data_IF_326594128344
#
_entry.id   IF_326594128344
#
_cell.length_a   1.000
_cell.length_b   1.000
_cell.length_c   1.000
_cell.angle_alpha   90.00
_cell.angle_beta   90.00
_cell.angle_gamma   90.00
#
_symmetry.space_group_name_H-M   'P 1'
#
loop_
_entity.id
_entity.type
_entity.pdbx_description
1 polymer ?
#
# COMPACT_ATOMS: atom_id res chain seq x y z
N UNK A 1 -36.83 -20.23 16.79
CA UNK A 1 -36.46 -21.13 17.48
C UNK A 1 -37.11 -20.89 19.07
N UNK A 2 -36.85 -19.66 19.39
CA UNK A 2 -37.12 -19.44 20.98
C UNK A 2 -38.63 -19.85 21.24
N UNK A 3 -39.79 -19.13 20.43
CA UNK A 3 -41.06 -19.01 20.59
C UNK A 3 -41.68 -20.70 20.43
N UNK A 4 -40.79 -21.66 19.75
CA UNK A 4 -40.60 -22.98 19.91
C UNK A 4 -40.64 -23.84 20.75
N UNK A 5 -39.89 -23.59 21.66
CA UNK A 5 -39.39 -23.51 22.70
C UNK A 5 -40.37 -23.39 24.35
N UNK A 6 -40.69 -22.26 23.84
CA UNK A 6 -41.83 -21.42 24.56
C UNK A 6 -43.50 -22.20 24.53
N UNK A 7 -43.09 -22.62 23.03
CA UNK A 7 -45.00 -23.19 23.17
C UNK A 7 -44.92 -24.39 23.60
N UNK A 8 -43.90 -25.27 23.01
CA UNK A 8 -43.91 -26.94 23.78
C UNK A 8 -43.59 -26.61 25.30
N UNK A 9 -43.05 -25.59 25.53
CA UNK A 9 -42.82 -26.08 27.20
C UNK A 9 -44.40 -25.35 27.78
N UNK A 10 -45.48 -24.53 27.42
CA UNK A 10 -46.69 -24.09 27.67
C UNK A 10 -47.63 -25.00 27.78
N UNK A 11 -47.54 -25.94 26.48
CA UNK A 11 -48.38 -26.87 26.21
C UNK A 11 -48.16 -28.06 27.23
N UNK A 12 -46.62 -28.38 27.63
CA UNK A 12 -46.06 -29.36 28.51
C UNK A 12 -46.73 -29.24 29.71
N UNK A 13 -46.34 -27.75 30.11
CA UNK A 13 -47.09 -27.42 31.41
C UNK A 13 -48.70 -27.37 31.64
N UNK A 14 -49.61 -27.01 30.48
CA UNK A 14 -50.86 -27.48 30.52
C UNK A 14 -51.38 -28.77 30.42
N UNK A 15 -50.48 -30.05 30.13
CA UNK A 15 -50.65 -31.60 29.76
C UNK A 15 -50.42 -32.06 31.63
N UNK A 16 -49.37 -31.02 32.35
CA UNK A 16 -48.50 -31.98 33.14
C UNK A 16 -50.54 -31.05 34.54
N UNK A 17 -50.59 -29.84 34.10
CA UNK A 17 -52.06 -29.56 34.77
C UNK A 17 -53.10 -30.77 34.63
N UNK A 18 -53.52 -30.69 33.69
CA UNK A 18 -54.78 -31.87 33.57
C UNK A 18 -54.56 -33.27 33.45
N UNK A 19 -53.86 -33.72 34.22
CA UNK A 19 -53.14 -34.87 34.42
C UNK A 19 -53.06 -36.13 33.34
N UNK A 20 -52.80 -35.52 31.96
CA UNK A 20 -53.02 -36.00 30.83
C UNK A 20 -52.05 -37.76 31.45
N UNK A 21 -52.59 -38.48 30.03
CA UNK A 21 -51.64 -40.00 30.30
C UNK A 21 -50.21 -39.74 29.90
N UNK A 22 -49.22 -40.29 31.48
CA UNK A 22 -47.96 -40.57 30.83
C UNK A 22 -47.19 -40.60 29.80
N UNK A 23 -47.98 -41.07 28.56
CA UNK A 23 -47.71 -41.51 27.46
C UNK A 23 -47.67 -39.59 26.81
N UNK A 24 -48.71 -39.31 26.75
CA UNK A 24 -48.55 -38.18 25.94
C UNK A 24 -47.40 -37.08 26.75
N UNK A 25 -47.22 -36.81 27.61
CA UNK A 25 -46.34 -36.32 28.82
C UNK A 25 -45.32 -36.81 28.28
N UNK A 26 -44.36 -38.01 28.39
CA UNK A 26 -43.34 -37.78 27.48
C UNK A 26 -43.11 -37.86 26.27
N UNK A 27 -43.65 -37.53 25.48
CA UNK A 27 -43.60 -37.48 24.04
C UNK A 27 -43.72 -35.88 24.29
N UNK A 28 -44.48 -35.42 24.78
CA UNK A 28 -44.34 -34.10 24.43
C UNK A 28 -42.82 -33.31 25.34
N UNK A 29 -42.72 -34.27 26.25
CA UNK A 29 -41.09 -33.87 26.72
C UNK A 29 -39.81 -33.73 25.82
N UNK A 30 -40.18 -34.97 25.05
CA UNK A 30 -39.11 -35.52 24.10
C UNK A 30 -38.98 -34.36 22.87
N UNK A 31 -40.48 -33.52 22.37
CA UNK A 31 -40.78 -32.26 21.65
C UNK A 31 -39.80 -31.11 22.14
N UNK A 32 -40.13 -31.21 23.55
CA UNK A 32 -39.13 -29.95 23.87
C UNK A 32 -38.16 -30.20 24.11
N UNK A 33 -37.42 -31.29 24.14
CA UNK A 33 -36.34 -31.43 24.22
C UNK A 33 -35.70 -31.18 22.62
N UNK A 34 -36.49 -32.18 21.81
CA UNK A 34 -36.25 -31.53 20.72
C UNK A 34 -36.08 -29.77 20.30
N UNK A 35 -36.86 -29.32 20.37
CA UNK A 35 -36.85 -27.72 20.13
C UNK A 35 -35.90 -27.35 21.31
N UNK A 36 -35.08 -27.60 21.86
CA UNK A 36 -34.34 -27.13 23.18
C UNK A 36 -32.87 -27.22 22.17
N UNK A 37 -32.62 -28.61 21.70
CA UNK A 37 -31.57 -29.19 20.83
C UNK A 37 -31.42 -28.21 19.32
N UNK A 38 -32.59 -27.81 18.87
CA UNK A 38 -32.40 -27.42 17.95
C UNK A 38 -32.39 -25.67 18.21
N UNK A 39 -32.60 -25.04 19.27
CA UNK A 39 -32.27 -23.60 19.95
C UNK A 39 -30.49 -23.42 19.74
N UNK A 40 -30.10 -24.55 20.44
CA UNK A 40 -28.82 -24.66 20.88
C UNK A 40 -28.15 -24.99 19.64
N UNK A 41 -28.42 -25.54 18.94
CA UNK A 41 -27.60 -26.46 17.68
C UNK A 41 -28.38 -27.30 16.83
N UNK A 42 -29.37 -25.91 15.60
CA UNK A 42 -30.00 -26.18 14.55
C UNK A 42 -29.44 -27.48 13.60
N UNK A 43 -29.77 -28.57 13.26
CA UNK A 43 -29.41 -29.97 12.41
C UNK A 43 -28.20 -30.55 12.94
N UNK A 44 -28.06 -31.00 14.26
CA UNK A 44 -27.17 -31.49 14.94
C UNK A 44 -27.55 -33.03 14.74
N UNK A 45 -29.10 -32.84 15.72
CA UNK A 45 -29.49 -34.46 15.20
C UNK A 45 -31.27 -34.16 14.61
N UNK A 46 -31.25 -35.16 13.31
CA UNK A 46 -31.61 -34.91 12.57
C UNK A 46 -32.18 -33.87 11.70
N UNK A 47 -33.29 -33.48 11.25
CA UNK A 47 -33.76 -32.96 10.08
C UNK A 47 -33.75 -31.24 10.97
N UNK A 48 -32.65 -30.28 10.11
CA UNK A 48 -32.84 -28.78 10.76
C UNK A 48 -34.36 -28.29 10.44
N UNK A 49 -34.36 -27.48 11.63
CA UNK A 49 -35.99 -26.54 11.84
C UNK A 49 -35.53 -25.40 10.93
N UNK A 50 -36.57 -25.18 9.50
CA UNK A 50 -36.44 -24.71 8.81
C UNK A 50 -37.21 -23.36 8.99
N UNK A 51 -37.51 -21.94 8.70
CA UNK A 51 -38.57 -21.05 8.34
C UNK A 51 -39.48 -21.56 7.03
N UNK A 52 -40.18 -20.16 6.80
CA UNK A 52 -41.10 -20.63 5.40
C UNK A 52 -40.44 -20.29 3.98
N UNK A 53 -39.10 -20.24 3.94
CA UNK A 53 -38.36 -20.24 2.37
C UNK A 53 -37.45 -21.59 2.69
N UNK A 54 -37.55 -22.24 3.61
CA UNK A 54 -36.92 -23.95 3.27
C UNK A 54 -35.75 -23.75 3.85
N UNK A 55 -34.87 -22.50 4.13
CA UNK A 55 -33.82 -21.86 5.07
C UNK A 55 -33.95 -22.45 6.91
N UNK A 56 -32.69 -23.05 6.65
CA UNK A 56 -32.08 -23.66 8.58
C UNK A 56 -32.48 -22.49 8.99
N UNK A 57 -33.26 -22.21 10.31
CA UNK A 57 -33.30 -21.09 10.88
C UNK A 57 -31.70 -21.25 12.02
N UNK A 58 -31.19 -20.38 11.99
CA UNK A 58 -30.03 -19.54 12.90
C UNK A 58 -30.11 -20.17 14.30
N UNK A 59 -29.30 -21.20 15.19
CA UNK A 59 -28.97 -21.59 16.25
C UNK A 59 -28.15 -20.61 16.84
N UNK A 60 -28.36 -20.45 18.18
CA UNK A 60 -26.92 -20.52 19.09
C UNK A 60 -25.70 -20.24 18.88
N UNK A 61 -25.40 -21.69 18.40
CA UNK A 61 -24.08 -22.44 17.89
C UNK A 61 -23.63 -21.47 16.72
N UNK A 62 -24.72 -21.30 15.76
CA UNK A 62 -24.37 -20.65 14.08
C UNK A 62 -23.68 -19.45 14.67
N UNK A 63 -24.06 -19.02 15.51
CA UNK A 63 -23.79 -17.16 15.76
C UNK A 63 -22.87 -17.22 16.45
N UNK A 64 -22.17 -18.13 16.74
CA UNK A 64 -20.25 -17.98 17.18
C UNK A 64 -19.77 -19.07 16.17
N UNK A 65 -20.21 -19.95 15.50
CA UNK A 65 -18.86 -20.67 14.51
C UNK A 65 -19.27 -20.09 12.91
N UNK A 66 -18.01 -20.56 12.29
CA UNK A 66 -18.39 -19.70 11.24
C UNK A 66 -17.22 -18.68 10.84
N UNK A 67 -17.46 -18.71 9.51
CA UNK A 67 -16.71 -17.04 9.08
C UNK A 67 -17.74 -15.50 9.48
N UNK A 68 -18.94 -15.91 9.64
CA UNK A 68 -19.81 -14.57 10.43
C UNK A 68 -20.49 -14.82 11.64
N UNK A 69 -19.75 -15.72 12.19
CA UNK A 69 -19.73 -16.35 13.77
C UNK A 69 -19.21 -15.52 14.42
N UNK A 70 -19.83 -14.86 15.70
CA UNK A 70 -18.83 -13.79 16.64
C UNK A 70 -17.75 -13.87 17.10
N UNK A 71 -16.98 -15.08 17.17
CA UNK A 71 -15.63 -15.33 17.36
C UNK A 71 -14.65 -14.74 15.81
N UNK A 72 -15.17 -15.23 14.62
CA UNK A 72 -14.27 -14.56 13.38
C UNK A 72 -15.01 -13.36 13.26
N UNK A 73 -16.02 -12.67 13.46
CA UNK A 73 -16.17 -11.62 12.92
C UNK A 73 -15.96 -10.15 13.62
N UNK A 74 -16.13 -10.80 15.06
CA UNK A 74 -16.35 -9.44 15.96
C UNK A 74 -15.01 -9.42 17.53
N UNK A 75 -14.58 -10.93 17.33
CA UNK A 75 -13.67 -11.19 18.49
C UNK A 75 -11.89 -11.31 17.87
N UNK A 76 -11.82 -12.14 16.85
CA UNK A 76 -10.63 -11.98 15.83
C UNK A 76 -10.00 -10.99 15.36
N UNK A 77 -11.29 -10.01 15.06
CA UNK A 77 -11.03 -8.99 14.06
C UNK A 77 -12.55 -7.81 14.25
N UNK A 78 -11.83 -6.44 14.17
CA UNK A 78 -13.34 -5.68 14.33
C UNK A 78 -12.69 -4.76 13.39
N UNK A 79 -14.02 -3.81 12.76
CA UNK A 79 -13.71 -2.84 12.26
C UNK A 79 -13.40 -1.60 13.48
N UNK A 80 -12.57 -1.06 12.77
CA UNK A 80 -11.46 0.01 13.03
C UNK A 80 -11.90 1.69 12.60
N UNK A 81 -12.23 2.25 13.04
CA UNK A 81 -12.29 3.61 12.64
C UNK A 81 -11.02 4.03 12.58
N UNK A 82 -11.05 5.28 11.58
CA UNK A 82 -9.30 5.95 11.04
C UNK A 82 -8.90 5.19 10.11
N UNK A 83 -9.49 4.46 9.49
CA UNK A 83 -8.84 3.38 8.35
C UNK A 83 -9.59 3.63 7.03
N UNK A 84 -8.92 3.65 5.75
CA UNK A 84 -9.87 3.16 4.27
C UNK A 84 -9.09 2.27 3.45
N UNK A 85 -9.61 2.40 2.35
CA UNK A 85 -9.38 1.44 1.54
C UNK A 85 -9.39 1.91 0.04
N UNK A 86 -8.36 1.55 -0.98
CA UNK A 86 -8.44 2.28 -2.42
C UNK A 86 -7.59 1.25 -2.97
N UNK A 87 -7.93 1.76 -3.96
CA UNK A 87 -7.14 1.00 -5.46
C UNK A 87 -5.75 1.67 -5.29
N UNK A 88 -4.33 0.60 -5.68
CA UNK A 88 -3.11 0.99 -5.74
C UNK A 88 -3.06 1.46 -7.55
N UNK A 89 -1.95 2.49 -7.58
CA UNK A 89 -0.95 3.02 -8.48
C UNK A 89 0.48 3.16 -8.39
N UNK A 90 0.79 2.90 -9.48
CA UNK A 90 2.25 3.00 -8.96
C UNK A 90 2.98 4.80 -8.78
N UNK A 91 3.71 4.94 -7.52
CA UNK A 91 4.37 6.07 -7.68
C UNK A 91 5.70 6.09 -7.66
N UNK A 92 6.42 6.29 -8.88
CA UNK A 92 7.72 6.17 -9.08
C UNK A 92 8.52 7.66 -8.71
N UNK A 93 7.67 8.60 -8.51
CA UNK A 93 8.05 9.78 -7.67
C UNK A 93 8.57 10.28 -6.46
N UNK A 94 7.57 9.00 -5.33
CA UNK A 94 7.33 8.80 -4.09
C UNK A 94 9.14 8.27 -3.85
N UNK A 95 10.01 8.84 -2.48
CA UNK A 95 10.80 8.52 -2.06
C UNK A 95 9.73 6.39 -1.32
N UNK A 96 10.89 6.03 -1.29
CA UNK A 96 10.82 4.40 -0.48
C UNK A 96 9.77 4.67 0.82
N UNK A 97 10.01 5.67 1.72
CA UNK A 97 9.07 5.52 2.87
C UNK A 97 8.02 6.56 2.52
N UNK A 98 7.64 6.55 1.46
CA UNK A 98 6.37 7.42 1.07
C UNK A 98 5.13 7.39 0.24
N UNK A 99 3.82 7.56 1.18
CA UNK A 99 3.22 7.06 -0.20
C UNK A 99 2.41 8.12 -0.14
N UNK A 100 1.62 7.80 -1.82
CA UNK A 100 0.64 8.84 -2.13
C UNK A 100 -0.57 8.74 -1.40
N UNK A 101 -1.39 9.59 -0.80
CA UNK A 101 -2.81 9.31 0.11
C UNK A 101 -3.51 10.96 -0.84
N UNK A 102 -4.76 10.16 -1.58
CA UNK A 102 -5.75 11.11 -2.15
C UNK A 102 -6.12 11.98 -0.97
N UNK A 103 -6.33 12.99 -1.16
CA UNK A 103 -6.31 14.52 -0.84
C UNK A 103 -8.07 14.24 -0.12
N UNK A 104 -8.94 13.61 -0.64
CA UNK A 104 -10.36 13.04 -0.26
C UNK A 104 -10.63 12.13 1.05
N UNK A 105 -9.41 11.30 0.95
CA UNK A 105 -9.26 10.18 1.77
C UNK A 105 -8.50 10.60 3.04
N UNK A 106 -7.87 11.38 3.28
CA UNK A 106 -6.85 12.11 3.93
C UNK A 106 -7.51 13.24 4.76
N UNK A 107 -8.53 14.06 3.86
CA UNK A 107 -9.53 14.93 5.00
C UNK A 107 -10.32 14.45 5.77
N UNK A 108 -10.48 12.85 4.94
CA UNK A 108 -11.68 12.06 5.94
C UNK A 108 -11.46 11.41 7.16
N UNK A 109 -9.77 10.66 6.82
CA UNK A 109 -9.27 10.09 8.14
C UNK A 109 -8.43 10.93 8.79
N UNK A 110 -8.11 12.76 8.51
CA UNK A 110 -7.68 13.17 9.14
C UNK A 110 -8.86 14.31 10.37
N UNK A 111 -9.74 14.31 9.41
CA UNK A 111 -10.87 15.42 9.85
C UNK A 111 -10.98 15.82 11.25
N UNK A 112 -11.18 14.86 12.49
CA UNK A 112 -10.91 15.83 14.26
C UNK A 112 -9.73 16.34 14.34
N UNK A 113 -8.92 15.79 13.61
CA UNK A 113 -7.15 16.69 13.42
C UNK A 113 -7.34 17.94 12.98
N UNK A 114 -7.64 17.77 11.85
CA UNK A 114 -7.69 19.26 11.53
C UNK A 114 -8.68 20.11 12.11
N UNK A 115 -10.15 19.38 12.53
CA UNK A 115 -11.01 20.42 13.29
C UNK A 115 -10.66 21.18 14.67
N UNK A 116 -9.58 20.09 15.20
CA UNK A 116 -9.05 20.47 16.17
C UNK A 116 -8.13 21.85 15.95
N UNK A 117 -6.91 21.64 14.46
CA UNK A 117 -5.95 22.74 14.53
C UNK A 117 -6.83 23.78 13.79
N UNK A 118 -7.64 23.72 12.82
CA UNK A 118 -8.59 24.71 12.42
C UNK A 118 -9.26 25.77 13.55
N UNK A 119 -9.32 25.24 14.79
CA UNK A 119 -9.72 25.85 15.93
C UNK A 119 -8.60 26.93 17.06
N UNK A 120 -7.39 25.59 16.75
CA UNK A 120 -6.10 25.96 17.66
C UNK A 120 -5.64 27.67 17.11
N UNK A 121 -5.48 27.29 15.71
CA UNK A 121 -4.96 28.57 14.73
C UNK A 121 -6.03 29.58 14.40
N UNK A 122 -6.86 29.52 15.42
CA UNK A 122 -8.22 30.86 15.47
C UNK A 122 -8.63 30.85 14.26
N UNK A 123 -8.60 30.13 12.97
CA UNK A 123 -9.69 30.08 11.45
C UNK A 123 -10.93 30.05 11.85
N UNK A 124 -11.37 28.94 13.01
CA UNK A 124 -12.84 28.64 13.49
C UNK A 124 -12.64 29.03 14.68
N UNK A 125 -13.88 29.44 14.82
CA UNK A 125 -14.60 30.09 16.19
C UNK A 125 -15.03 28.78 17.21
N UNK A 126 -15.47 28.01 16.59
CA UNK A 126 -15.99 26.25 17.20
C UNK A 126 -16.41 25.29 16.22
N UNK A 127 -15.74 23.88 16.87
CA UNK A 127 -15.75 22.54 16.20
C UNK A 127 -17.03 22.58 15.39
N UNK A 128 -17.96 23.14 15.02
CA UNK A 128 -19.15 23.79 14.39
C UNK A 128 -18.70 24.13 12.95
N UNK A 129 -18.07 25.19 13.30
CA UNK A 129 -17.54 26.33 12.26
C UNK A 129 -16.15 25.39 11.60
N UNK A 130 -15.62 24.68 12.04
CA UNK A 130 -14.57 24.10 11.30
C UNK A 130 -15.18 23.06 10.67
N UNK A 131 -15.87 22.24 10.99
CA UNK A 131 -16.64 21.39 10.59
C UNK A 131 -17.32 21.68 9.01
N UNK A 132 -18.10 23.27 8.68
CA UNK A 132 -18.75 23.62 7.79
C UNK A 132 -17.53 24.18 6.80
N UNK A 133 -16.32 24.51 7.37
CA UNK A 133 -15.39 24.78 6.43
C UNK A 133 -15.00 23.89 5.83
N UNK A 134 -14.47 22.56 6.48
CA UNK A 134 -13.91 21.61 5.78
C UNK A 134 -15.56 20.97 4.72
N UNK A 135 -16.70 20.94 5.09
CA UNK A 135 -17.25 20.28 4.49
C UNK A 135 -17.60 21.21 3.09
N UNK A 136 -17.03 22.72 3.02
CA UNK A 136 -16.93 23.51 1.77
C UNK A 136 -15.47 23.35 1.20
N UNK A 137 -14.53 22.63 1.63
CA UNK A 137 -13.36 22.72 0.78
C UNK A 137 -12.74 24.20 0.79
N UNK A 138 -12.52 24.75 2.04
CA UNK A 138 -11.72 25.65 1.63
C UNK A 138 -10.50 25.89 1.78
N UNK A 139 -9.64 26.43 1.57
CA UNK A 139 -8.06 26.41 0.98
C UNK A 139 -7.29 26.43 1.93
N UNK A 140 -7.91 26.92 3.49
CA UNK A 140 -7.50 27.15 5.20
C UNK A 140 -6.80 25.58 5.29
N UNK A 141 -8.02 24.75 4.75
CA UNK A 141 -8.01 23.60 5.28
C UNK A 141 -7.21 22.60 4.90
N UNK A 142 -6.64 22.46 3.34
CA UNK A 142 -5.62 22.63 2.76
C UNK A 142 -3.98 22.38 3.20
N UNK A 143 -3.95 23.96 3.83
CA UNK A 143 -2.88 23.75 4.41
C UNK A 143 -3.15 23.57 5.78
N UNK A 144 -4.01 23.64 6.84
CA UNK A 144 -3.84 22.80 7.94
C UNK A 144 -3.81 21.31 7.68
N UNK A 145 -4.59 20.61 6.76
CA UNK A 145 -3.79 19.49 6.80
C UNK A 145 -2.85 18.94 6.02
N UNK A 146 -1.98 20.04 5.38
CA UNK A 146 -0.89 19.65 5.04
C UNK A 146 0.36 19.49 6.43
N UNK A 147 0.02 20.55 7.00
CA UNK A 147 0.87 20.43 8.33
C UNK A 147 0.20 19.07 9.21
N UNK A 148 -0.44 18.92 9.05
CA UNK A 148 -0.78 17.99 10.16
C UNK A 148 -0.36 16.29 9.80
N UNK A 149 -0.45 16.13 8.24
CA UNK A 149 0.25 14.96 7.61
C UNK A 149 1.68 14.92 8.07
N UNK A 150 2.38 16.12 8.09
CA UNK A 150 3.96 15.90 8.31
C UNK A 150 4.35 15.16 9.33
N UNK A 151 3.62 14.93 10.35
CA UNK A 151 4.06 14.42 11.32
C UNK A 151 3.07 13.27 11.86
N UNK A 152 2.39 12.57 10.82
CA UNK A 152 1.71 11.27 11.11
C UNK A 152 2.26 10.41 10.18
N UNK A 153 2.85 9.26 10.91
CA UNK A 153 2.96 8.36 9.68
C UNK A 153 1.35 7.40 9.29
N UNK A 154 1.13 7.06 8.56
CA UNK A 154 0.15 5.95 7.82
C UNK A 154 0.56 4.37 8.08
N UNK A 155 0.26 3.87 8.50
CA UNK A 155 0.32 2.20 7.71
C UNK A 155 -0.81 1.86 6.84
N UNK A 156 0.08 1.45 5.54
CA UNK A 156 -0.58 0.45 4.41
C UNK A 156 -0.24 -1.12 4.63
N UNK A 157 -1.64 -1.97 4.67
CA UNK A 157 -2.08 -2.93 4.01
C UNK A 157 -2.70 -3.76 2.86
N UNK A 158 -1.94 -5.06 2.65
CA UNK A 158 -2.67 -5.51 1.70
C UNK A 158 -2.84 -7.50 2.12
N UNK A 159 -3.96 -7.56 1.97
CA UNK A 159 -4.72 -8.87 1.80
C UNK A 159 -4.90 -9.73 0.80
N UNK A 160 -4.22 -10.90 1.33
CA UNK A 160 -3.70 -11.74 2.70
C UNK A 160 -2.73 -11.40 3.11
N UNK A 161 -2.03 -10.53 4.14
CA UNK A 161 -1.17 -10.66 5.47
C UNK A 161 -0.44 -11.68 5.48
N UNK A 162 0.52 -12.59 4.66
CA UNK A 162 1.15 -13.86 4.67
C UNK A 162 2.09 -13.36 6.00
N UNK A 163 3.29 -12.24 5.91
CA UNK A 163 4.23 -12.06 6.87
C UNK A 163 4.59 -10.73 7.34
N UNK A 164 5.21 -10.18 7.86
CA UNK A 164 5.47 -8.89 8.95
C UNK A 164 5.52 -7.56 8.25
N UNK A 165 6.12 -7.76 6.66
CA UNK A 165 6.14 -6.63 6.36
C UNK A 165 4.79 -6.76 5.30
N UNK A 166 3.95 -7.09 5.00
CA UNK A 166 2.36 -6.69 4.57
C UNK A 166 1.62 -5.65 5.00
N UNK A 167 2.38 -5.18 6.33
CA UNK A 167 2.26 -4.12 7.10
C UNK A 167 3.44 -3.38 6.89
N UNK A 168 3.13 -1.92 6.62
CA UNK A 168 4.27 -1.07 6.27
C UNK A 168 3.93 0.32 6.84
N UNK A 169 4.27 0.82 7.80
CA UNK A 169 4.15 2.44 7.77
C UNK A 169 4.80 3.22 6.55
N UNK A 170 4.14 4.02 6.11
CA UNK A 170 4.58 5.53 5.47
C UNK A 170 4.60 6.71 5.76
N UNK A 171 5.26 8.12 5.20
CA UNK A 171 5.14 9.32 5.43
C UNK A 171 3.89 9.69 4.20
N UNK A 172 2.81 9.77 4.49
CA UNK A 172 1.99 10.53 3.60
C UNK A 172 2.42 11.47 2.83
N UNK A 173 2.20 11.46 1.76
CA UNK A 173 2.14 12.80 0.67
C UNK A 173 0.99 12.84 0.10
N UNK A 174 0.63 14.20 0.28
CA UNK A 174 -0.83 14.46 -0.78
C UNK A 174 -0.91 14.37 -2.00
N UNK A 175 -1.77 13.47 -2.76
CA UNK A 175 -2.45 12.99 -4.35
C UNK A 175 -3.49 13.68 -4.87
N UNK A 176 -3.22 13.84 -5.86
CA UNK A 176 -4.45 14.12 -6.59
C UNK A 176 -5.20 12.67 -7.87
N UNK A 177 -5.87 12.65 -7.32
CA UNK A 177 -6.99 11.44 -7.78
C UNK A 177 -7.84 10.33 -6.64
N UNK A 178 -7.96 9.06 -6.62
CA UNK A 178 -8.57 8.72 -5.83
C UNK A 178 -7.83 7.64 -5.58
N UNK A 179 -6.74 7.37 -6.17
CA UNK A 179 -5.85 6.19 -5.84
C UNK A 179 -5.09 6.55 -4.91
N UNK A 180 -4.77 5.22 -3.90
CA UNK A 180 -3.27 5.44 -3.01
C UNK A 180 -1.74 5.17 -4.40
N UNK A 181 -0.79 6.39 -4.19
CA UNK A 181 -0.08 5.77 -4.53
C UNK A 181 1.20 5.03 -4.18
N UNK A 182 2.05 4.06 -4.23
CA UNK A 182 3.02 3.04 -3.66
C UNK A 182 4.25 3.03 -4.76
N UNK A 183 5.13 2.93 -3.96
CA UNK A 183 6.61 3.27 -4.75
C UNK A 183 6.70 1.80 -5.14
N UNK A 184 7.09 1.58 -6.38
CA UNK A 184 7.14 0.34 -6.94
C UNK A 184 8.12 -1.01 -6.30
N UNK A 185 9.27 -0.78 -5.92
CA UNK A 185 10.23 -1.27 -4.89
C UNK A 185 9.42 -2.04 -4.13
N UNK A 186 8.11 -1.40 -3.36
CA UNK A 186 7.42 -1.61 -1.78
C UNK A 186 6.43 -2.70 -1.97
N UNK A 187 6.59 -3.48 -3.79
CA UNK A 187 5.69 -4.21 -4.09
C UNK A 187 6.08 -5.72 -3.73
N UNK A 188 6.66 -6.11 -3.92
CA UNK A 188 7.58 -7.21 -3.29
C UNK A 188 7.28 -7.58 -1.77
N UNK A 189 7.39 -6.46 -1.25
CA UNK A 189 6.91 -6.74 -0.22
C UNK A 189 5.22 -7.23 0.56
N UNK A 190 4.36 -5.89 -0.25
CA UNK A 190 3.07 -6.64 -0.21
C UNK A 190 2.49 -7.73 -1.13
N UNK A 191 3.08 -8.34 -1.41
CA UNK A 191 3.22 -9.24 -3.33
C UNK A 191 2.20 -8.47 -3.73
N UNK A 192 1.84 -6.57 -4.04
CA UNK A 192 1.02 -6.30 -4.51
C UNK A 192 1.59 -6.19 -6.07
N UNK A 193 0.15 -6.03 -7.24
CA UNK A 193 0.33 -5.54 -8.69
C UNK A 193 -0.67 -4.48 -8.66
N UNK A 194 -0.51 -3.81 -9.56
CA UNK A 194 -0.97 -2.72 -10.28
C UNK A 194 -2.63 -3.21 -11.00
N UNK A 195 -3.01 -4.22 -11.40
CA UNK A 195 -3.67 -4.63 -12.35
C UNK A 195 -5.08 -4.20 -11.26
N UNK A 196 -5.35 -3.64 -10.26
CA UNK A 196 -6.94 -3.01 -9.67
C UNK A 196 -6.71 -3.76 -8.44
N UNK A 197 -5.48 -4.43 -7.64
CA UNK A 197 -5.13 -4.01 -6.35
C UNK A 197 -5.77 -3.17 -5.78
N UNK A 198 -6.32 -3.48 -4.22
CA UNK A 198 -6.54 -2.59 -3.41
C UNK A 198 -5.91 -2.91 -1.90
N UNK A 199 -5.34 -1.43 -0.99
CA UNK A 199 -4.73 -1.80 -0.15
C UNK A 199 -5.31 -1.07 1.04
N UNK A 200 -5.53 -1.83 2.19
CA UNK A 200 -5.82 -0.50 3.66
C UNK A 200 -4.75 0.39 3.82
N UNK A 201 -5.53 1.59 4.74
CA UNK A 201 -4.80 2.74 4.95
C UNK A 201 -5.37 2.38 6.19
N UNK A 202 -4.46 3.04 7.16
CA UNK A 202 -5.08 3.10 8.49
C UNK A 202 -4.22 4.22 9.57
N UNK A 203 -4.31 5.06 10.81
CA UNK A 203 -3.93 5.86 11.21
C UNK A 203 -3.51 5.59 12.62
N UNK A 204 -2.22 5.56 12.88
CA UNK A 204 -1.94 5.47 14.59
C UNK A 204 -2.36 6.71 15.42
N UNK A 205 -2.96 6.79 16.49
CA UNK A 205 -3.83 7.80 16.90
C UNK A 205 -2.46 8.16 18.62
N UNK A 206 -2.04 7.04 19.13
CA UNK A 206 -1.90 7.22 20.18
C UNK A 206 -0.28 7.64 19.88
N UNK A 207 0.81 8.42 20.28
CA UNK A 207 2.05 8.51 20.79
C UNK A 207 2.98 7.66 20.56
N UNK A 208 2.51 6.53 21.22
CA UNK A 208 3.26 4.99 21.43
C UNK A 208 3.02 4.13 19.79
N UNK A 209 2.31 4.51 19.30
CA UNK A 209 1.73 3.89 18.31
C UNK A 209 2.28 4.35 17.18
N UNK A 210 2.51 5.74 17.08
CA UNK A 210 3.40 6.27 16.09
C UNK A 210 4.50 6.10 16.22
N UNK A 211 5.43 6.43 17.15
CA UNK A 211 6.80 5.70 17.30
C UNK A 211 6.84 4.48 17.33
N UNK A 212 5.96 3.33 17.34
CA UNK A 212 6.63 2.43 16.73
C UNK A 212 6.16 2.31 15.01
N UNK A 213 5.17 3.00 14.55
CA UNK A 213 5.03 2.99 13.27
C UNK A 213 5.89 3.91 12.84
N UNK A 214 7.06 4.33 13.29
CA UNK A 214 8.27 5.29 12.71
C UNK A 214 9.64 4.40 12.97
N UNK A 215 9.84 3.84 13.86
CA UNK A 215 10.97 2.92 14.60
C UNK A 215 11.15 1.85 13.84
N UNK A 216 9.82 0.71 14.01
CA UNK A 216 9.78 -0.54 13.81
C UNK A 216 8.69 -1.25 12.38
N UNK A 217 8.11 0.16 11.92
CA UNK A 217 7.25 -0.27 10.99
C UNK A 217 7.76 0.33 9.50
N UNK A 218 8.84 1.54 9.79
CA UNK A 218 8.70 1.97 8.31
C UNK A 218 8.74 1.60 7.27
N UNK A 219 8.61 1.38 6.10
CA UNK A 219 9.02 0.63 4.48
C UNK A 219 11.04 0.89 4.83
N UNK A 220 11.42 1.96 4.88
CA UNK A 220 12.58 2.15 4.67
C UNK A 220 13.60 1.19 6.25
N UNK A 221 13.18 0.96 7.12
CA UNK A 221 13.78 0.11 7.77
C UNK A 221 13.19 -1.53 7.55
N UNK A 222 12.75 -1.43 7.01
CA UNK A 222 12.33 -3.10 6.65
C UNK A 222 13.19 -3.50 5.35
N UNK A 223 14.04 -3.41 5.14
CA UNK A 223 14.50 -3.85 3.58
C UNK A 223 14.98 -5.14 2.89
N UNK A 224 14.72 -5.95 4.36
CA UNK A 224 15.38 -7.72 4.74
C UNK A 224 14.72 -8.41 4.77
N UNK A 225 14.23 -9.56 4.31
CA UNK A 225 13.52 -10.25 4.57
C UNK A 225 13.42 -11.31 5.94
N UNK A 226 12.61 -11.37 6.83
CA UNK A 226 12.90 -11.95 7.79
C UNK A 226 12.86 -13.25 7.69
N UNK A 227 13.15 -14.11 6.51
CA UNK A 227 12.95 -15.71 6.16
C UNK A 227 14.48 -15.64 6.22
N UNK A 228 15.08 -14.95 5.25
CA UNK A 228 16.90 -15.18 4.55
C UNK A 228 17.66 -13.95 5.01
N UNK A 229 17.32 -12.78 4.94
CA UNK A 229 18.02 -11.99 5.06
C UNK A 229 18.37 -11.08 4.13
N UNK A 230 17.72 -11.64 2.98
CA UNK A 230 18.02 -11.27 1.61
C UNK A 230 17.04 -9.74 1.63
N UNK A 231 17.86 -8.64 0.72
CA UNK A 231 17.05 -7.89 0.30
C UNK A 231 15.24 -7.97 -0.77
N UNK A 232 14.48 -7.26 0.02
CA UNK A 232 12.67 -7.27 -0.66
C UNK A 232 12.90 -6.40 -1.86
N UNK A 233 13.46 -5.34 -1.44
CA UNK A 233 13.53 -4.13 -2.37
C UNK A 233 14.17 -4.28 -3.64
N UNK A 234 14.73 -5.29 -4.08
CA UNK A 234 14.78 -5.37 -5.77
C UNK A 234 14.38 -4.96 -6.57
N UNK A 235 14.97 -4.76 -8.09
CA UNK A 235 14.29 -4.13 -9.39
C UNK A 235 13.45 -5.50 -9.65
N UNK A 236 12.26 -5.51 -10.46
CA UNK A 236 11.75 -6.66 -10.95
C UNK A 236 10.52 -6.32 -11.96
N UNK A 237 10.97 -7.22 -13.20
CA UNK A 237 10.41 -6.79 -14.11
C UNK A 237 10.22 -6.09 -15.36
N UNK A 238 9.46 -4.89 -15.60
CA UNK A 238 9.62 -3.74 -16.10
C UNK A 238 10.89 -2.84 -15.44
N UNK A 239 10.80 -2.93 -14.44
CA UNK A 239 12.42 -1.97 -14.07
C UNK A 239 13.60 -2.48 -14.53
N UNK A 240 13.40 -4.27 -14.72
CA UNK A 240 15.21 -4.91 -15.11
C UNK A 240 14.99 -4.56 -16.94
N UNK A 241 13.57 -4.42 -17.33
CA UNK A 241 13.60 -4.22 -18.60
C UNK A 241 14.20 -2.67 -18.84
N UNK A 242 13.57 -1.68 -18.15
CA UNK A 242 14.00 -0.42 -18.33
C UNK A 242 15.34 -0.55 -18.24
N UNK A 243 15.97 -0.70 -17.48
CA UNK A 243 17.74 -0.65 -16.71
C UNK A 243 18.40 -1.67 -18.34
N UNK A 244 18.17 -2.31 -18.41
CA UNK A 244 18.51 -2.98 -19.96
C UNK A 244 18.83 -2.48 -20.76
N UNK A 245 17.54 -1.72 -21.04
CA UNK A 245 17.61 -1.08 -22.16
C UNK A 245 18.09 0.38 -22.10
N UNK A 246 18.78 1.27 -20.74
CA UNK A 246 19.39 2.09 -20.31
C UNK A 246 20.56 1.65 -21.08
N UNK A 247 20.85 0.63 -20.55
CA UNK A 247 22.29 -0.09 -20.53
C UNK A 247 22.76 -0.43 -21.73
N UNK A 248 21.62 -0.83 -23.03
CA UNK A 248 21.91 -1.48 -24.00
C UNK A 248 22.80 -0.50 -24.72
N UNK A 249 23.98 -1.22 -25.50
CA UNK A 249 24.67 -0.56 -26.52
C UNK A 249 24.53 -0.79 -28.37
N UNK A 250 24.31 0.62 -29.10
CA UNK A 250 24.03 0.27 -30.04
C UNK A 250 25.61 -0.19 -30.91
N UNK A 251 25.57 -0.29 -31.90
CA UNK A 251 26.75 -0.85 -32.41
C UNK A 251 26.91 0.79 -33.99
N UNK A 252 26.40 1.02 -34.27
CA UNK A 252 25.99 2.30 -35.31
C UNK A 252 26.95 3.54 -34.25
N UNK A 253 27.87 4.16 -34.80
CA UNK A 253 28.67 5.17 -34.72
C UNK A 253 28.50 6.98 -34.59
N UNK A 254 28.36 7.58 -34.50
CA UNK A 254 28.58 9.00 -34.75
C UNK A 254 29.53 9.50 -34.34
N UNK A 255 30.07 10.54 -35.32
CA UNK A 255 31.37 11.16 -34.81
C UNK A 255 30.80 12.83 -34.80
N UNK A 256 31.01 13.53 -34.07
CA UNK A 256 31.09 14.82 -33.56
C UNK A 256 32.27 15.43 -33.59
N UNK A 257 32.60 16.71 -34.58
CA UNK A 257 33.68 17.84 -33.44
C UNK A 257 33.83 18.51 -32.45
N UNK A 258 32.65 18.21 -31.81
CA UNK A 258 33.04 19.33 -30.32
C UNK A 258 31.50 18.49 -29.63
N UNK A 259 31.80 18.80 -28.33
CA UNK A 259 30.94 17.93 -27.35
C UNK A 259 29.86 18.94 -27.24
N UNK A 260 29.86 20.18 -27.61
CA UNK A 260 28.75 21.06 -27.42
C UNK A 260 27.90 20.94 -28.73
N UNK A 261 28.16 20.07 -29.71
CA UNK A 261 26.85 20.19 -30.84
C UNK A 261 26.22 18.46 -30.21
N UNK A 262 26.77 17.93 -29.42
CA UNK A 262 26.29 16.80 -28.49
C UNK A 262 24.72 17.05 -28.06
N UNK A 263 25.08 18.01 -26.49
CA UNK A 263 24.06 18.88 -25.75
C UNK A 263 22.89 18.88 -26.74
N UNK A 264 22.25 20.04 -27.43
CA UNK A 264 21.19 20.10 -28.01
C UNK A 264 20.59 18.74 -28.49
N UNK A 265 21.56 17.59 -29.30
CA UNK A 265 20.61 16.82 -29.81
C UNK A 265 20.38 15.82 -28.62
N UNK A 266 21.02 15.36 -27.58
CA UNK A 266 20.44 14.44 -26.98
C UNK A 266 19.14 15.55 -26.17
N UNK A 267 19.06 17.01 -25.65
CA UNK A 267 17.83 17.46 -25.56
C UNK A 267 16.79 17.35 -26.28
N UNK A 268 17.03 17.39 -27.29
CA UNK A 268 16.10 17.49 -28.69
C UNK A 268 15.55 15.91 -28.84
N UNK A 269 15.87 14.51 -28.24
CA UNK A 269 15.98 13.26 -28.19
C UNK A 269 16.68 12.78 -29.55
N UNK A 270 17.02 13.59 -30.56
CA UNK A 270 17.78 13.30 -31.92
C UNK A 270 18.96 11.94 -31.54
N UNK A 271 19.65 11.91 -30.54
CA UNK A 271 20.41 11.35 -30.45
C UNK A 271 20.26 10.25 -29.08
N UNK A 272 19.56 9.13 -28.83
CA UNK A 272 19.78 8.26 -28.34
C UNK A 272 20.83 8.17 -27.08
N UNK A 273 20.35 8.14 -25.81
CA UNK A 273 21.81 7.67 -24.49
C UNK A 273 22.94 6.71 -24.45
N UNK A 274 21.77 5.44 -25.25
CA UNK A 274 22.79 3.90 -25.95
C UNK A 274 23.86 4.05 -26.30
N UNK A 275 23.79 5.24 -27.65
CA UNK A 275 24.37 5.26 -28.49
C UNK A 275 25.95 5.60 -28.57
N UNK A 276 27.12 4.85 -28.91
CA UNK A 276 28.11 5.13 -28.99
C UNK A 276 28.60 6.43 -29.87
N UNK A 277 29.22 7.41 -29.00
CA UNK A 277 30.15 7.99 -30.00
C UNK A 277 31.01 8.60 -30.27
N UNK A 278 31.65 9.11 -31.06
CA UNK A 278 33.23 9.36 -31.24
C UNK A 278 33.06 11.06 -30.89
N UNK A 279 33.98 11.46 -30.11
CA UNK A 279 34.07 13.33 -29.81
C UNK A 279 36.08 13.64 -30.30
N UNK A 280 35.66 14.81 -31.13
CA UNK A 280 37.35 15.12 -31.20
C UNK A 280 37.45 16.36 -30.63
N UNK A 281 38.75 16.42 -29.83
CA UNK A 281 38.80 17.70 -29.07
C UNK A 281 38.16 18.04 -28.26
N UNK A 282 38.12 17.73 -26.58
CA UNK A 282 36.91 17.89 -25.92
C UNK A 282 36.85 19.00 -24.75
N UNK A 283 38.07 19.53 -24.34
CA UNK A 283 37.43 20.66 -23.35
C UNK A 283 38.20 21.70 -23.12
N UNK A 284 37.93 22.57 -22.46
CA UNK A 284 38.71 23.52 -21.39
C UNK A 284 38.48 23.13 -20.45
N UNK A 285 39.27 23.56 -19.09
CA UNK A 285 39.42 22.53 -17.84
C UNK A 285 38.12 23.21 -16.97
N UNK A 286 37.24 24.43 -17.20
CA UNK A 286 36.32 24.68 -16.50
C UNK A 286 35.07 24.20 -16.83
N UNK A 287 34.80 23.34 -18.04
CA UNK A 287 33.64 22.29 -17.93
C UNK A 287 33.61 21.02 -17.86
N UNK A 288 35.01 20.57 -17.56
CA UNK A 288 35.24 19.44 -17.45
C UNK A 288 34.92 18.92 -15.86
N UNK A 289 34.49 19.76 -14.90
CA UNK A 289 33.93 19.09 -13.70
C UNK A 289 32.53 18.80 -14.68
N UNK A 290 32.01 20.13 -14.82
CA UNK A 290 30.39 19.81 -15.11
C UNK A 290 29.88 18.81 -15.76
N UNK A 291 30.60 18.60 -16.56
CA UNK A 291 30.38 17.19 -17.33
C UNK A 291 30.70 15.63 -16.63
N UNK A 292 31.97 15.84 -16.20
CA UNK A 292 32.21 14.51 -14.84
C UNK A 292 31.12 14.14 -14.41
N UNK A 293 30.11 15.45 -14.13
CA UNK A 293 28.95 14.99 -13.01
C UNK A 293 27.67 14.77 -13.73
N UNK A 294 27.25 15.25 -14.89
CA UNK A 294 26.34 14.68 -16.34
C UNK A 294 27.23 13.61 -15.95
N UNK A 295 28.15 12.87 -16.53
CA UNK A 295 28.00 11.60 -16.66
C UNK A 295 28.34 10.66 -15.71
N UNK A 296 28.49 11.05 -14.89
CA UNK A 296 28.44 10.43 -13.05
C UNK A 296 26.61 9.79 -12.98
N UNK A 297 26.12 10.89 -13.21
CA UNK A 297 24.47 10.74 -13.37
C UNK A 297 23.77 10.08 -14.21
N UNK A 298 24.40 10.17 -15.56
CA UNK A 298 23.33 9.39 -16.62
C UNK A 298 24.22 8.32 -17.57
N UNK A 299 25.79 8.31 -17.75
CA UNK A 299 26.47 7.63 -18.18
C UNK A 299 27.37 6.01 -17.49
N UNK A 300 27.01 6.76 -16.18
CA UNK A 300 27.67 5.68 -15.20
C UNK A 300 27.54 4.13 -15.47
N UNK A 301 26.61 3.80 -15.60
CA UNK A 301 26.74 2.53 -16.71
C UNK A 301 27.47 1.42 -17.65
N UNK A 302 27.73 2.59 -17.83
CA UNK A 302 29.15 2.09 -18.99
C UNK A 302 30.58 1.94 -19.42
N UNK A 303 30.70 1.83 -17.98
CA UNK A 303 32.04 1.23 -17.29
C UNK A 303 32.46 0.00 -17.73
N UNK A 304 32.48 -1.29 -18.66
CA UNK A 304 32.98 -1.91 -18.38
C UNK A 304 34.74 -1.62 -19.41
N UNK A 305 35.25 -1.85 -18.35
CA UNK A 305 36.80 -1.76 -19.04
C UNK A 305 37.76 -2.50 -20.07
N UNK A 306 36.96 -3.79 -20.27
CA UNK A 306 36.88 -5.11 -21.12
C UNK A 306 36.56 -4.17 -22.94
N UNK A 307 35.74 -3.80 -23.12
CA UNK A 307 35.35 -3.35 -24.55
C UNK A 307 35.69 -2.11 -24.90
N UNK A 308 37.07 -1.75 -24.82
CA UNK A 308 37.79 -0.36 -25.49
C UNK A 308 38.53 -0.77 -26.48
N UNK A 309 37.64 0.03 -27.65
CA UNK A 309 38.69 0.29 -29.05
C UNK A 309 39.70 0.57 -28.86
N UNK A 310 40.75 0.33 -29.56
CA UNK A 310 42.22 1.22 -29.80
C UNK A 310 41.74 2.35 -30.14
N UNK A 311 41.86 3.14 -29.50
CA UNK A 311 41.68 4.58 -29.38
C UNK A 311 42.72 5.24 -30.29
N UNK A 312 41.87 6.53 -31.40
CA UNK A 312 42.79 6.99 -32.02
C UNK A 312 43.52 8.51 -31.53
N UNK A 313 44.37 8.33 -31.09
CA UNK A 313 45.05 9.93 -30.39
C UNK A 313 44.23 11.17 -30.48
N UNK A 314 43.09 11.57 -29.45
CA UNK A 314 42.25 12.46 -29.83
C UNK A 314 40.97 12.79 -30.43
N UNK A 315 40.79 11.12 -30.40
CA UNK A 315 39.40 10.69 -30.65
C UNK A 315 38.94 9.79 -29.62
N UNK A 316 37.63 10.06 -29.08
CA UNK A 316 37.12 8.77 -28.03
C UNK A 316 35.51 8.56 -28.42
N UNK A 317 35.31 7.14 -28.28
CA UNK A 317 34.03 6.62 -29.06
C UNK A 317 33.00 6.73 -27.94
N UNK A 318 33.77 7.08 -26.41
CA UNK A 318 32.27 7.18 -25.53
C UNK A 318 32.31 8.68 -24.67
N UNK A 319 31.54 8.87 -24.64
CA UNK A 319 31.83 9.94 -23.23
C UNK A 319 32.56 10.20 -22.09
N UNK A 320 32.63 8.50 -21.82
CA UNK A 320 33.08 8.07 -20.45
C UNK A 320 34.89 7.88 -21.19
N UNK A 321 34.80 6.80 -22.14
CA UNK A 321 36.54 7.01 -22.77
C UNK A 321 37.31 8.79 -22.26
N UNK A 322 36.10 9.51 -23.13
CA UNK A 322 36.66 11.06 -23.23
C UNK A 322 37.46 11.46 -21.81
N UNK A 323 36.69 11.06 -20.78
CA UNK A 323 36.49 11.54 -19.63
C UNK A 323 37.53 10.69 -18.37
N UNK A 324 38.15 9.65 -18.88
CA UNK A 324 38.71 8.47 -18.45
C UNK A 324 40.18 8.97 -19.28
N UNK A 325 40.94 9.72 -20.12
CA UNK A 325 41.50 10.21 -20.42
C UNK A 325 42.11 11.20 -20.08
N UNK A 326 40.55 12.37 -19.61
CA UNK A 326 41.03 13.43 -19.12
C UNK A 326 41.83 13.39 -17.74
N UNK A 327 40.92 12.32 -17.33
CA UNK A 327 41.61 11.85 -15.71
C UNK A 327 42.87 11.24 -15.47
N UNK A 328 43.27 10.63 -16.79
CA UNK A 328 44.62 9.91 -17.24
C UNK A 328 46.24 11.20 -17.82
N UNK A 329 45.04 12.48 -17.60
CA UNK A 329 46.16 13.27 -18.03
C UNK A 329 46.82 12.86 -19.32
N UNK A 330 45.49 12.44 -20.54
CA UNK A 330 46.04 12.53 -22.01
C UNK A 330 45.30 13.25 -22.79
N UNK A 331 44.92 13.92 -22.25
CA UNK A 331 44.35 15.24 -22.90
C UNK A 331 44.69 16.78 -22.05
#
# INVERSE_FOLDING_TARGET
LYRRVINRNNRLKRLIQLQAPDIIVRNEKRMLQEAVDALIDNGRRGRAVTGANNRALKSLSDMLKGKQGRFRQNLLGKRVDYSGRSVIVVGPELKLYQCGVPKEMAIELFRPFVMKKLVEDGLANNIKSAKKMIDKGKDEVWDALEDIIKDRPVMLNRAPTLHRLGIQAFEPVLVEGRALKLHPLCCTAFNADFDGDQMAIHVPLSAEAQAEARILMLSANNLLRPQDGKPVTVPTQDMILGTYYLTYQRYDVDAYDTIHEIFPLLECGKLPYEKPIWVKNIWDDAEAEDYQYYLRTRGALLENETDRPETIPGSYQTLGQAVAALDAGEI
#
